data_IF_423299454081
#
_entry.id   IF_423299454081
#
_cell.length_a   1.000
_cell.length_b   1.000
_cell.length_c   1.000
_cell.angle_alpha   90.00
_cell.angle_beta   90.00
_cell.angle_gamma   90.00
#
_symmetry.space_group_name_H-M   'P 1'
#
loop_
_entity.id
_entity.type
_entity.pdbx_description
1 polymer ?
#
# COMPACT_ATOMS: atom_id res chain seq x y z
N UNK A 1 21.77 24.71 7.76
CA UNK A 1 20.10 24.62 6.85
C UNK A 1 19.55 23.91 7.50
N UNK A 2 18.12 24.56 8.17
CA UNK A 2 16.92 23.87 8.33
C UNK A 2 16.44 22.76 7.19
N UNK A 3 16.38 21.65 7.95
CA UNK A 3 15.61 20.18 6.30
C UNK A 3 14.64 20.52 6.50
N UNK A 4 14.15 20.94 5.28
CA UNK A 4 12.22 21.10 5.65
C UNK A 4 11.97 19.97 5.54
N UNK A 5 10.12 19.48 6.11
CA UNK A 5 9.44 18.91 6.96
C UNK A 5 9.32 17.87 5.23
N UNK A 6 9.74 16.89 5.56
CA UNK A 6 9.43 15.79 4.65
C UNK A 6 7.92 14.97 4.61
N UNK A 7 7.01 15.22 3.95
CA UNK A 7 5.50 14.08 4.13
C UNK A 7 5.86 13.08 3.08
N UNK A 8 5.76 12.02 2.89
CA UNK A 8 5.66 10.76 2.28
C UNK A 8 4.43 10.26 2.75
N UNK A 9 3.35 9.77 1.45
CA UNK A 9 1.92 9.30 1.54
C UNK A 9 2.62 8.04 1.10
N UNK A 10 2.05 6.62 1.42
CA UNK A 10 1.97 5.40 1.54
C UNK A 10 0.93 4.78 1.09
N UNK A 11 0.43 4.34 0.54
CA UNK A 11 -0.72 3.07 0.26
C UNK A 11 -0.48 2.13 0.88
N UNK A 12 -1.51 1.23 1.85
CA UNK A 12 -1.69 0.37 2.40
C UNK A 12 -2.47 -0.23 1.82
N UNK A 13 -2.60 -1.30 1.13
CA UNK A 13 -3.58 -1.94 0.15
C UNK A 13 -3.48 -3.46 0.22
N UNK A 14 -4.55 -4.10 -0.33
CA UNK A 14 -4.61 -5.11 0.14
C UNK A 14 -5.28 -5.74 1.05
N UNK A 15 -4.85 -6.47 1.75
CA UNK A 15 -4.91 -7.19 3.82
C UNK A 15 -5.42 -5.61 4.01
N UNK A 16 -6.35 -5.60 4.59
CA UNK A 16 -6.98 -4.34 5.58
C UNK A 16 -6.62 -4.41 7.03
N UNK A 17 -6.05 -3.40 7.81
CA UNK A 17 -6.08 -3.74 9.35
C UNK A 17 -4.35 -3.34 9.23
N UNK A 18 -3.80 -3.91 8.50
CA UNK A 18 -2.07 -3.80 8.20
C UNK A 18 -1.82 -2.27 9.20
N UNK A 19 -2.04 -1.27 8.39
CA UNK A 19 -1.61 0.33 8.65
C UNK A 19 -1.90 0.57 9.90
N UNK A 20 -2.66 -0.02 10.87
CA UNK A 20 -3.49 0.39 11.95
C UNK A 20 -2.26 -0.17 13.12
N UNK A 21 -1.31 -0.86 12.89
CA UNK A 21 -0.44 -1.26 13.63
C UNK A 21 0.82 -0.62 13.72
N UNK A 22 1.22 0.02 12.70
CA UNK A 22 2.10 1.46 11.95
C UNK A 22 2.23 2.39 12.25
N UNK A 23 1.30 3.19 12.60
CA UNK A 23 0.55 4.09 12.95
C UNK A 23 -0.48 4.55 13.72
N UNK A 24 -0.25 6.39 13.97
CA UNK A 24 -1.57 6.71 14.71
C UNK A 24 -2.81 7.03 13.46
N UNK A 25 -3.93 6.39 14.26
CA UNK A 25 -4.65 6.38 13.45
C UNK A 25 -5.32 7.68 13.50
N UNK A 26 -5.74 8.66 12.18
CA UNK A 26 -6.28 9.97 12.26
C UNK A 26 -7.61 9.89 11.05
N UNK A 27 -7.96 10.22 10.32
CA UNK A 27 -9.28 10.97 9.67
C UNK A 27 -9.53 9.48 9.17
N UNK A 28 -10.87 8.87 9.22
CA UNK A 28 -11.48 7.84 8.68
C UNK A 28 -12.85 7.92 7.97
N UNK A 29 -12.90 7.88 7.05
CA UNK A 29 -13.70 8.33 5.55
C UNK A 29 -13.84 6.79 5.09
N UNK A 30 -13.85 7.51 3.39
CA UNK A 30 -13.94 5.91 2.52
C UNK A 30 -12.44 5.65 2.53
N UNK A 31 -10.93 6.15 2.76
CA UNK A 31 -9.82 6.00 3.24
C UNK A 31 -9.40 6.45 4.59
N UNK A 32 -8.95 5.51 5.49
CA UNK A 32 -8.41 5.58 7.05
C UNK A 32 -7.33 5.94 6.52
N UNK A 33 -6.40 7.38 7.57
CA UNK A 33 -5.64 7.69 7.36
C UNK A 33 -4.65 7.33 8.58
N UNK A 34 -3.22 6.75 8.66
CA UNK A 34 -2.56 6.69 9.89
C UNK A 34 -1.25 7.39 9.56
N UNK A 35 -1.07 7.93 10.88
CA UNK A 35 0.13 9.13 10.62
C UNK A 35 1.27 8.35 11.79
N UNK A 36 2.76 8.45 10.82
CA UNK A 36 3.54 8.41 12.04
C UNK A 36 4.93 9.27 11.40
N UNK A 37 4.87 10.11 12.60
CA UNK A 37 5.77 10.96 13.16
C UNK A 37 7.52 10.55 13.29
N UNK A 38 8.28 10.85 12.82
CA UNK A 38 9.76 10.48 12.95
C UNK A 38 10.39 11.97 12.82
N UNK A 39 10.61 13.02 13.89
CA UNK A 39 11.07 14.17 14.29
C UNK A 39 10.38 14.77 13.81
N UNK A 40 10.69 15.85 12.33
CA UNK A 40 10.38 16.67 11.94
C UNK A 40 9.27 15.64 10.60
N UNK A 41 9.89 14.41 10.33
CA UNK A 41 9.13 13.91 9.46
C UNK A 41 7.96 13.30 9.39
N UNK A 42 6.94 13.04 8.73
CA UNK A 42 5.64 12.30 8.14
C UNK A 42 5.14 11.64 7.29
N UNK A 43 4.85 10.17 7.71
CA UNK A 43 4.35 8.92 7.24
C UNK A 43 2.72 9.16 6.92
N UNK A 44 2.45 9.50 6.08
CA UNK A 44 0.73 9.09 5.87
C UNK A 44 0.35 7.82 5.27
N UNK A 45 -0.18 6.77 5.77
CA UNK A 45 -0.45 5.50 5.52
C UNK A 45 -1.70 5.89 5.03
N UNK A 46 -2.07 5.66 4.00
CA UNK A 46 -3.50 5.29 3.28
C UNK A 46 -4.36 4.25 3.05
N UNK A 47 -5.25 3.89 3.80
CA UNK A 47 -5.96 2.53 3.46
C UNK A 47 -6.92 2.70 3.22
N UNK A 48 -7.25 1.66 2.02
CA UNK A 48 -8.41 2.23 1.23
C UNK A 48 -9.59 1.40 2.07
N UNK A 49 -10.58 1.99 3.10
CA UNK A 49 -11.17 1.20 4.61
C UNK A 49 -12.34 0.35 3.37
N UNK A 50 -12.97 1.20 2.43
CA UNK A 50 -14.41 0.32 1.76
C UNK A 50 -14.02 -0.30 0.45
N UNK A 51 -12.79 -0.26 0.18
CA UNK A 51 -12.79 -1.57 -0.85
C UNK A 51 -12.77 -3.02 -0.28
N UNK A 52 -13.54 -4.35 -1.15
CA UNK A 52 -13.65 -3.89 -1.94
C UNK A 52 -15.15 -3.68 -2.55
N UNK A 53 -15.90 -3.02 -1.69
CA UNK A 53 -16.86 -2.50 -2.17
C UNK A 53 -17.26 -1.59 -3.05
N UNK A 54 -16.30 -0.43 -2.43
CA UNK A 54 -16.00 1.34 -3.18
C UNK A 54 -14.42 0.79 -4.26
N UNK A 55 -14.62 0.90 -4.99
CA UNK A 55 -13.12 0.87 -6.49
C UNK A 55 -12.13 2.50 -5.97
N UNK A 56 -13.19 3.37 -5.51
CA UNK A 56 -13.01 4.43 -5.19
C UNK A 56 -11.94 4.70 -4.13
N UNK A 57 -12.35 4.01 -3.21
CA UNK A 57 -11.29 4.33 -1.57
C UNK A 57 -10.09 3.41 -2.49
N UNK A 58 -9.60 2.39 -3.29
CA UNK A 58 -8.55 1.93 -4.12
C UNK A 58 -7.96 3.29 -4.58
N UNK A 59 -8.93 3.97 -5.21
CA UNK A 59 -8.24 4.93 -6.37
C UNK A 59 -7.49 6.16 -5.54
N UNK A 60 -8.03 6.32 -4.21
CA UNK A 60 -8.10 7.74 -3.61
C UNK A 60 -6.32 7.27 -3.09
N UNK A 61 -6.60 6.34 -2.62
CA UNK A 61 -4.99 5.38 -2.08
C UNK A 61 -4.24 5.99 -2.86
N UNK A 62 -4.14 5.19 -4.12
CA UNK A 62 -3.22 4.75 -4.57
C UNK A 62 -2.86 5.91 -5.98
N UNK A 63 -3.81 7.14 -5.74
CA UNK A 63 -3.17 8.00 -6.49
C UNK A 63 -2.24 9.61 -5.82
N UNK A 64 -2.38 9.05 -4.75
CA UNK A 64 -2.00 10.19 -3.95
C UNK A 64 -0.59 9.52 -3.14
N UNK A 65 -0.53 8.24 -3.48
CA UNK A 65 0.62 7.36 -3.08
C UNK A 65 1.66 7.20 -3.95
N UNK A 66 3.19 7.43 -3.02
CA UNK A 66 4.49 7.93 -3.63
C UNK A 66 4.72 6.42 -3.76
N UNK A 67 4.63 5.75 -2.69
CA UNK A 67 5.11 3.78 -2.52
C UNK A 67 3.69 3.16 -1.82
N UNK A 68 3.67 2.39 -2.14
CA UNK A 68 2.84 1.05 -1.55
C UNK A 68 3.25 -0.34 -0.63
N UNK A 69 2.40 -0.25 -0.14
CA UNK A 69 2.75 -1.70 1.15
C UNK A 69 1.30 -2.35 0.25
N UNK A 70 1.58 -3.50 0.07
CA UNK A 70 0.98 -4.58 -1.14
C UNK A 70 0.91 -6.03 0.27
N UNK A 71 -0.18 -5.89 0.80
CA UNK A 71 -0.46 -7.23 2.22
C UNK A 71 -0.90 -8.24 1.18
N UNK A 72 -0.86 -9.50 1.32
CA UNK A 72 -0.97 -10.24 0.35
C UNK A 72 -1.54 -11.49 0.95
N UNK A 73 -2.74 -11.70 1.68
CA UNK A 73 -3.22 -13.01 2.24
C UNK A 73 -3.60 -14.02 1.42
N UNK A 74 -4.25 -13.71 -0.31
CA UNK A 74 -4.64 -14.63 -1.34
C UNK A 74 -4.38 -13.90 -2.51
N UNK A 75 -4.80 -14.73 -3.86
CA UNK A 75 -4.23 -14.10 -5.25
C UNK A 75 -6.31 -14.49 -5.36
N UNK A 76 -6.76 -13.16 -5.39
CA UNK A 76 -8.22 -12.98 -5.70
C UNK A 76 -8.49 -11.90 -6.96
N UNK A 77 -9.84 -11.82 -7.13
CA UNK A 77 -9.97 -10.69 -7.88
C UNK A 77 -9.72 -9.25 -7.67
N UNK A 78 -10.34 -9.05 -6.17
CA UNK A 78 -9.69 -7.34 -5.71
C UNK A 78 -8.18 -7.41 -5.72
N UNK A 79 -7.15 -8.54 -4.96
CA UNK A 79 -5.83 -8.60 -5.52
C UNK A 79 -5.49 -8.04 -7.32
N UNK A 80 -6.13 -8.64 -8.09
CA UNK A 80 -5.52 -8.31 -9.02
C UNK A 80 -5.93 -6.86 -9.87
N UNK A 81 -7.43 -6.08 -9.20
CA UNK A 81 -7.44 -4.99 -9.45
C UNK A 81 -6.12 -4.02 -8.32
N UNK A 82 -5.94 -4.52 -7.52
CA UNK A 82 -5.07 -3.86 -6.52
C UNK A 82 -3.70 -3.43 -7.46
N UNK A 83 -3.41 -4.07 -8.36
CA UNK A 83 -1.84 -4.32 -9.29
C UNK A 83 -1.89 -3.86 -10.14
N UNK A 84 -3.37 -4.10 -11.21
CA UNK A 84 -3.81 -2.91 -12.20
C UNK A 84 -3.46 -2.01 -11.39
N UNK A 85 -4.19 -0.76 -10.47
CA UNK A 85 -4.46 0.12 -10.44
C UNK A 85 -3.57 0.90 -9.80
N UNK A 86 -2.22 -0.10 -9.29
CA UNK A 86 -0.67 0.44 -8.56
C UNK A 86 0.33 0.81 -10.36
N UNK A 87 -0.11 -0.08 -11.01
CA UNK A 87 0.48 -0.17 -12.44
C UNK A 87 -0.24 1.02 -13.02
N UNK A 88 -1.59 1.32 -13.44
CA UNK A 88 -1.74 2.86 -14.15
C UNK A 88 -1.44 4.13 -13.30
N UNK A 89 -1.46 3.56 -12.18
CA UNK A 89 -0.89 5.23 -11.41
C UNK A 89 0.60 5.32 -11.17
N UNK A 90 1.36 4.73 -11.98
CA UNK A 90 2.81 4.41 -12.02
C UNK A 90 3.62 4.38 -10.36
N UNK A 91 2.92 4.11 -9.65
CA UNK A 91 3.45 3.71 -8.38
C UNK A 91 4.50 2.89 -8.08
N UNK A 92 5.81 3.00 -8.59
CA UNK A 92 7.12 2.68 -8.78
C UNK A 92 7.59 2.17 -7.70
N UNK A 93 7.41 2.40 -6.41
CA UNK A 93 8.30 2.23 -5.05
C UNK A 93 6.89 1.38 -4.41
N UNK A 94 7.65 0.44 -3.89
CA UNK A 94 6.30 -0.83 -3.05
C UNK A 94 7.06 -1.89 -2.50
N UNK A 95 6.35 -2.83 -1.81
CA UNK A 95 6.82 -3.85 -0.89
C UNK A 95 5.71 -4.49 -0.52
N UNK A 96 6.13 -5.94 -1.12
CA UNK A 96 4.87 -6.97 -1.13
C UNK A 96 5.37 -7.52 0.57
N UNK A 97 3.82 -7.84 1.25
CA UNK A 97 3.58 -8.30 2.25
C UNK A 97 3.39 -10.14 2.25
N UNK A 98 3.92 -11.08 2.24
CA UNK A 98 3.31 -12.24 1.90
C UNK A 98 2.89 -12.98 3.14
N UNK A 99 1.48 -13.45 2.71
CA UNK A 99 0.84 -14.28 4.42
C UNK A 99 0.33 -15.57 3.69
N UNK A 100 -0.25 -16.95 4.87
CA UNK A 100 -0.94 -17.47 4.22
C UNK A 100 0.14 -18.54 3.31
N UNK A 101 1.30 -18.55 3.63
CA UNK A 101 2.25 -19.69 2.98
C UNK A 101 2.13 -18.85 1.00
N UNK A 102 1.87 -18.05 0.60
CA UNK A 102 2.63 -17.33 -0.27
C UNK A 102 4.02 -17.35 -0.56
N UNK A 103 4.47 -17.52 -1.91
CA UNK A 103 5.48 -17.16 -2.33
C UNK A 103 5.33 -16.29 -3.44
N UNK A 104 6.56 -15.51 -3.68
CA UNK A 104 7.20 -14.71 -4.50
C UNK A 104 6.96 -15.29 -5.96
N UNK A 105 7.27 -16.07 -6.32
CA UNK A 105 6.97 -17.36 -7.52
C UNK A 105 5.55 -17.35 -7.49
N UNK A 106 4.58 -17.39 -7.08
CA UNK A 106 3.14 -16.98 -7.27
C UNK A 106 2.58 -15.45 -8.26
N UNK A 107 3.55 -13.94 -7.32
CA UNK A 107 3.37 -13.19 -7.41
C UNK A 107 4.06 -12.98 -8.79
N UNK A 108 5.03 -12.98 -9.20
CA UNK A 108 5.71 -13.06 -10.46
C UNK A 108 5.14 -13.21 -11.55
N UNK A 109 4.58 -13.66 -11.59
CA UNK A 109 3.91 -14.17 -13.29
C UNK A 109 2.67 -12.81 -13.28
N UNK A 110 1.92 -12.24 -12.28
CA UNK A 110 1.17 -11.42 -12.46
C UNK A 110 1.43 -9.76 -12.53
N UNK A 111 2.28 -9.26 -12.28
CA UNK A 111 3.34 -8.61 -11.87
C UNK A 111 4.28 -8.20 -13.25
N UNK A 112 4.55 -9.34 -13.69
CA UNK A 112 5.44 -9.25 -15.11
C UNK A 112 5.21 -7.84 -15.81
N UNK A 113 6.29 -7.16 -16.46
CA UNK A 113 5.87 -6.10 -17.56
C UNK A 113 5.32 -4.95 -17.01
N UNK A 114 4.65 -5.20 -15.68
CA UNK A 114 4.17 -4.02 -14.52
C UNK A 114 5.09 -3.23 -13.49
N UNK A 115 5.52 -2.05 -13.69
CA UNK A 115 6.53 -1.28 -12.44
C UNK A 115 6.78 -1.37 -10.98
N UNK A 116 5.44 -2.80 -10.76
CA UNK A 116 5.51 -3.59 -9.66
C UNK A 116 6.39 -4.87 -9.72
N UNK A 117 7.43 -5.00 -10.74
CA UNK A 117 8.09 -5.60 -10.62
C UNK A 117 9.91 -5.64 -9.72
N UNK A 118 9.69 -3.90 -9.75
CA UNK A 118 10.47 -2.98 -8.66
C UNK A 118 10.07 -3.27 -7.29
N UNK A 119 9.46 -3.78 -6.84
CA UNK A 119 8.77 -4.25 -5.50
C UNK A 119 9.89 -4.79 -4.57
N UNK A 120 10.40 -5.07 -3.86
CA UNK A 120 11.03 -5.57 -2.60
C UNK A 120 9.65 -6.77 -2.06
N UNK A 121 10.61 -7.91 -1.25
CA UNK A 121 9.86 -8.50 -0.61
C UNK A 121 10.03 -8.51 1.28
N UNK A 122 8.95 -8.06 2.29
CA UNK A 122 9.00 -7.84 3.06
C UNK A 122 8.77 -8.98 3.91
N UNK A 123 9.27 -9.43 5.15
CA UNK A 123 8.35 -10.55 6.33
C UNK A 123 7.62 -9.57 6.79
N UNK A 124 5.94 -10.73 7.59
CA UNK A 124 5.01 -9.81 7.84
C UNK A 124 5.71 -9.50 9.66
N UNK A 125 6.59 -8.57 9.92
CA UNK A 125 6.62 -8.20 11.07
C UNK A 125 5.99 -6.57 11.33
N UNK A 126 4.75 -6.54 11.47
CA UNK A 126 4.35 -5.07 11.24
C UNK A 126 5.08 -3.99 12.55
#
# INVERSE_FOLDING_TARGET
>A
MTRSMGNLNVAAVGALGYAKELGKKGTVSDITIYDIKKGQDTVSILEPAKYPDRINSLYFCVNLAEMAIVVVDEINAAFGETLLMLDCANVKRGVFILRDYLTPDRIAPLIKDTVLTNYSYMPDDP
#
